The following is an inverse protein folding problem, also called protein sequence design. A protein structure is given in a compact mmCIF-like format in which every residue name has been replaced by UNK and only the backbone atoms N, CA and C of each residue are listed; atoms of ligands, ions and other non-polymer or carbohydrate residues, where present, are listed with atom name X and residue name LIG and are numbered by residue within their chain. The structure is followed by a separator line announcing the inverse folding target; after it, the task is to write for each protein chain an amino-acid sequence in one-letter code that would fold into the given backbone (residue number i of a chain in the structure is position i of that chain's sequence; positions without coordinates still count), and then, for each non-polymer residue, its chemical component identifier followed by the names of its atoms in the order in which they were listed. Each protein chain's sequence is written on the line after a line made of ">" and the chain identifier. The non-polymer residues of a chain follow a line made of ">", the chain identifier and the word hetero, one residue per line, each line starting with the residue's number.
data_IF_226019995589
#
_entry.id   IF_226019995589
#
_cell.length_a   1.000
_cell.length_b   1.000
_cell.length_c   1.000
_cell.angle_alpha   90.00
_cell.angle_beta   90.00
_cell.angle_gamma   90.00
#
_symmetry.space_group_name_H-M   'P 1'
#
loop_
_entity.id
_entity.type
_entity.pdbx_description
1 polymer ?
#
# COMPACT_ATOMS: atom_id res chain seq x y z
N UNK A 1 -12.97 -26.43 -14.06
CA UNK A 1 -13.66 -26.09 -13.44
C UNK A 1 -12.81 -24.82 -12.46
N UNK A 2 -12.37 -23.84 -13.08
CA UNK A 2 -11.81 -22.78 -12.97
C UNK A 2 -12.92 -22.10 -11.45
N UNK A 3 -11.63 -22.38 -10.38
CA UNK A 3 -12.15 -21.82 -9.17
C UNK A 3 -11.69 -20.21 -9.50
N UNK A 4 -12.58 -19.49 -10.07
CA UNK A 4 -12.93 -17.85 -9.78
C UNK A 4 -12.51 -17.95 -8.30
N UNK A 5 -10.66 -17.92 -7.72
CA UNK A 5 -10.18 -17.36 -6.99
C UNK A 5 -9.95 -15.80 -7.47
N UNK A 6 -11.61 -15.49 -6.33
CA UNK A 6 -11.44 -13.69 -6.53
C UNK A 6 -10.35 -13.26 -6.00
N UNK A 7 -10.02 -11.33 -7.33
CA UNK A 7 -9.17 -11.59 -6.36
C UNK A 7 -8.83 -10.83 -5.02
N UNK A 8 -7.43 -11.72 -4.60
CA UNK A 8 -7.10 -11.46 -3.08
C UNK A 8 -7.00 -9.48 -3.00
N UNK A 9 -8.14 -9.33 -2.22
CA UNK A 9 -8.13 -7.67 -1.72
C UNK A 9 -7.49 -7.50 -0.52
N UNK A 10 -6.73 -6.60 0.07
CA UNK A 10 -6.26 -5.52 1.25
C UNK A 10 -7.33 -4.94 1.12
N UNK A 11 -7.73 -4.86 2.65
CA UNK A 11 -9.09 -3.76 2.88
C UNK A 11 -8.53 -3.34 4.49
N UNK A 12 -8.77 -2.04 4.69
CA UNK A 12 -8.70 -1.36 5.92
C UNK A 12 -9.58 -1.70 6.95
N UNK A 13 -8.47 -2.09 8.28
CA UNK A 13 -9.33 -2.97 9.39
C UNK A 13 -10.47 -2.41 9.86
N UNK A 14 -10.18 -0.92 9.81
CA UNK A 14 -11.43 -0.12 10.48
C UNK A 14 -12.91 0.15 9.36
N UNK A 15 -12.52 0.57 7.95
CA UNK A 15 -13.63 0.64 7.27
C UNK A 15 -14.81 -0.13 6.04
N UNK A 16 -13.13 -1.29 5.96
CA UNK A 16 -13.23 -2.14 5.61
C UNK A 16 -12.99 -2.02 3.66
N UNK A 17 -12.73 -0.90 3.92
CA UNK A 17 -12.59 -0.64 2.23
C UNK A 17 -11.46 -1.22 1.81
N UNK A 18 -11.58 -1.41 0.08
CA UNK A 18 -10.42 -2.14 -0.69
C UNK A 18 -9.33 -0.88 -0.92
N UNK A 19 -7.81 -1.57 -0.35
CA UNK A 19 -6.92 -0.20 -0.51
C UNK A 19 -6.03 -1.21 -1.39
N UNK A 20 -5.56 -1.76 -1.64
CA UNK A 20 -4.69 -2.73 -2.59
C UNK A 20 -5.34 -4.16 -3.10
N UNK A 21 -4.86 -4.83 -4.08
CA UNK A 21 -4.74 -5.58 -4.81
C UNK A 21 -3.48 -6.86 -4.31
N UNK A 22 -4.08 -8.11 -4.25
CA UNK A 22 -2.71 -9.00 -3.95
C UNK A 22 -1.44 -8.94 -5.05
N UNK A 23 -2.51 -8.96 -6.06
CA UNK A 23 -1.37 -8.72 -7.65
C UNK A 23 -0.06 -7.44 -7.77
N UNK A 24 -0.88 -6.31 -6.92
CA UNK A 24 -0.53 -5.11 -6.64
C UNK A 24 1.05 -5.11 -5.75
N UNK A 25 1.12 -6.07 -5.24
CA UNK A 25 2.27 -6.09 -4.24
C UNK A 25 3.62 -6.56 -4.52
N UNK A 26 4.46 -5.93 -4.03
CA UNK A 26 5.32 -5.82 -4.97
C UNK A 26 6.37 -6.92 -3.87
N UNK A 27 6.49 -6.40 -2.65
CA UNK A 27 7.31 -6.88 -1.95
C UNK A 27 6.09 -7.16 -0.29
N UNK A 28 6.59 -8.58 0.14
CA UNK A 28 5.65 -8.91 1.89
C UNK A 28 7.04 -8.54 2.58
N UNK A 29 8.14 -8.63 2.44
CA UNK A 29 9.32 -8.46 3.41
C UNK A 29 9.61 -7.12 3.17
N UNK A 30 9.15 -6.10 2.97
CA UNK A 30 9.55 -4.89 2.95
C UNK A 30 9.52 -4.39 4.53
N UNK A 31 10.27 -3.19 5.12
CA UNK A 31 10.58 -2.93 6.84
C UNK A 31 10.12 -1.82 6.30
N UNK A 32 8.91 -1.20 7.29
CA UNK A 32 8.23 0.41 7.45
C UNK A 32 9.17 0.99 8.64
N UNK A 33 9.10 2.00 8.51
CA UNK A 33 9.69 2.64 9.96
C UNK A 33 9.67 2.21 11.52
N UNK A 34 8.26 1.64 11.30
CA UNK A 34 7.03 1.00 12.48
C UNK A 34 7.68 -0.80 12.49
N UNK A 35 8.29 -0.86 11.99
CA UNK A 35 8.74 -2.85 11.54
C UNK A 35 7.93 -3.47 10.33
N UNK A 36 7.83 -4.50 10.10
CA UNK A 36 7.12 -5.41 9.19
C UNK A 36 6.08 -4.91 7.99
N UNK A 37 5.86 -4.39 6.92
CA UNK A 37 5.24 -3.63 6.21
C UNK A 37 5.08 -4.27 4.57
N UNK A 38 3.83 -3.94 4.09
CA UNK A 38 3.99 -4.60 2.30
C UNK A 38 4.30 -3.07 2.20
N UNK A 39 4.84 -3.35 0.81
CA UNK A 39 4.98 -2.74 -0.44
C UNK A 39 4.27 -3.25 -1.82
N UNK A 40 3.50 -2.03 -1.96
CA UNK A 40 2.43 -2.44 -3.10
C UNK A 40 3.04 -0.94 -4.41
N UNK A 41 2.38 -1.46 -5.76
CA UNK A 41 2.35 -0.18 -6.69
C UNK A 41 1.19 0.17 -6.40
N UNK A 42 -0.18 -0.01 -6.33
CA UNK A 42 -1.02 0.89 -6.00
C UNK A 42 -1.86 0.48 -5.04
N UNK A 43 -2.46 1.92 -4.43
CA UNK A 43 -3.70 2.17 -3.55
C UNK A 43 -4.80 2.63 -4.25
N UNK A 44 -5.71 1.87 -3.61
CA UNK A 44 -7.32 2.59 -4.34
C UNK A 44 -7.91 2.60 -3.09
N UNK A 45 -9.00 3.56 -3.41
CA UNK A 45 -10.12 3.81 -2.38
C UNK A 45 -9.48 4.64 -1.28
N UNK A 46 -8.00 5.43 -1.24
CA UNK A 46 -7.69 6.00 -0.36
C UNK A 46 -7.06 7.61 -0.52
N UNK A 47 -7.88 8.65 0.73
CA UNK A 47 -6.80 10.11 0.43
C UNK A 47 -5.51 9.90 0.30
N UNK A 48 -4.90 10.70 -0.49
CA UNK A 48 -3.21 11.30 -0.46
C UNK A 48 -3.66 12.39 0.21
N UNK A 49 -2.69 12.86 1.40
CA UNK A 49 -2.25 14.13 2.19
C UNK A 49 -1.07 14.90 1.21
N UNK A 50 -0.86 16.01 2.04
CA UNK A 50 0.08 16.61 1.64
C UNK A 50 1.33 15.58 1.49
N UNK A 51 2.08 16.42 -0.18
CA UNK A 51 3.04 15.77 -1.00
C UNK A 51 4.18 16.47 -0.14
N UNK A 52 5.24 15.89 0.53
CA UNK A 52 5.87 16.67 0.87
C UNK A 52 7.81 15.43 0.35
N UNK A 53 8.41 16.29 0.46
CA UNK A 53 9.84 15.43 0.10
C UNK A 53 10.78 15.57 1.63
N UNK A 54 11.11 14.42 1.00
CA UNK A 54 11.25 13.24 2.39
C UNK A 54 12.82 12.57 1.77
N UNK A 55 14.01 12.88 2.16
CA UNK A 55 15.44 11.81 2.10
C UNK A 55 14.81 10.59 2.74
N UNK A 56 14.75 9.70 1.74
CA UNK A 56 15.02 8.40 1.94
C UNK A 56 16.11 7.49 1.60
N UNK A 57 17.04 6.65 2.11
CA UNK A 57 17.96 5.82 1.57
C UNK A 57 18.02 5.61 0.22
N UNK A 58 17.68 5.66 -0.33
CA UNK A 58 17.84 5.81 -1.94
C UNK A 58 17.61 7.30 -2.89
N UNK A 59 17.44 8.45 -2.37
CA UNK A 59 17.26 9.50 -2.33
C UNK A 59 15.95 10.57 -2.34
N UNK A 60 16.25 11.51 -2.68
CA UNK A 60 14.76 12.53 -2.47
C UNK A 60 13.62 12.23 -3.13
N UNK A 61 12.79 11.59 -2.42
CA UNK A 61 11.13 11.21 -2.86
C UNK A 61 10.06 12.34 -2.56
N UNK A 62 9.39 12.33 -3.17
CA UNK A 62 7.92 12.93 -2.86
C UNK A 62 7.06 11.69 -2.41
N UNK A 63 6.73 12.25 -0.98
CA UNK A 63 6.00 11.09 -0.39
C UNK A 63 4.53 11.73 0.10
N UNK A 64 3.83 11.11 0.57
CA UNK A 64 2.25 11.60 0.98
C UNK A 64 1.85 10.16 1.71
N UNK A 65 1.83 10.94 3.15
CA UNK A 65 1.05 10.38 4.24
C UNK A 65 -0.66 9.95 3.33
N UNK A 66 -1.12 8.41 3.80
CA UNK A 66 -2.33 8.08 2.54
C UNK A 66 -3.86 7.68 3.54
N UNK A 67 -4.43 7.40 3.70
CA UNK A 67 -5.77 7.18 4.46
C UNK A 67 -7.13 6.41 4.28
N UNK A 68 -7.47 5.50 4.80
CA UNK A 68 -8.64 5.32 4.75
C UNK A 68 -9.68 6.43 5.02
#
# INVERSE_FOLDING_TARGET
>A
MAELVGPRVYSCCHCRNHVCLHDDIISKAFQGRNGRAFLFSHAMNVTTGAKEDRQLMTGLHTVADIHC
#
